data_IF_324023088303
#
_entry.id   IF_324023088303
#
_cell.length_a   1.000
_cell.length_b   1.000
_cell.length_c   1.000
_cell.angle_alpha   90.00
_cell.angle_beta   90.00
_cell.angle_gamma   90.00
#
_symmetry.space_group_name_H-M   'P 1'
#
loop_
_entity.id
_entity.type
_entity.pdbx_description
1 polymer ?
#
# COMPACT_ATOMS: atom_id res chain seq x y z
N UNK A 1 -0.47 17.70 86.41
CA UNK A 1 -0.60 15.99 85.72
C UNK A 1 -1.63 16.13 84.58
N UNK A 2 -0.67 17.07 83.48
CA UNK A 2 -1.52 17.50 82.08
C UNK A 2 -0.98 16.56 81.23
N UNK A 3 -1.92 16.21 80.22
CA UNK A 3 -1.85 15.52 78.94
C UNK A 3 -1.57 16.33 77.74
N UNK A 4 -0.74 15.96 77.07
CA UNK A 4 -0.54 16.93 76.10
C UNK A 4 -0.43 15.53 74.69
N UNK A 5 -2.19 16.02 73.90
CA UNK A 5 -2.19 15.41 72.63
C UNK A 5 -1.54 16.01 71.52
N UNK A 6 -0.54 15.04 70.87
CA UNK A 6 0.13 15.58 69.82
C UNK A 6 -0.59 15.11 68.91
N UNK A 7 -1.56 16.07 67.49
CA UNK A 7 -1.49 15.88 66.52
C UNK A 7 -0.52 15.52 65.36
N UNK A 8 -0.99 14.15 64.53
CA UNK A 8 -0.08 13.83 63.70
C UNK A 8 -0.96 14.59 62.05
N UNK A 9 -0.70 15.05 61.69
CA UNK A 9 -1.37 15.99 60.20
C UNK A 9 -0.32 14.56 59.00
N UNK A 10 -1.40 13.94 58.30
CA UNK A 10 -0.83 13.01 57.40
C UNK A 10 -1.13 13.86 56.16
N UNK A 11 -0.29 14.22 55.40
CA UNK A 11 -0.51 14.95 54.09
C UNK A 11 -0.44 13.35 53.25
N UNK A 12 -1.77 13.20 52.72
CA UNK A 12 -2.14 12.66 51.68
C UNK A 12 -2.05 13.12 50.00
N UNK A 13 -0.35 12.98 49.28
CA UNK A 13 -0.31 13.77 48.20
C UNK A 13 -0.93 12.50 47.31
N UNK A 14 -2.26 13.24 46.77
CA UNK A 14 -2.93 12.87 45.20
C UNK A 14 -2.27 12.95 44.60
N UNK A 15 -0.87 11.54 43.96
CA UNK A 15 -0.65 11.73 42.75
C UNK A 15 -1.88 11.66 41.26
N UNK A 16 -1.97 12.39 40.83
CA UNK A 16 -3.42 12.59 40.04
C UNK A 16 -2.43 12.04 38.45
N UNK A 17 -2.34 10.88 38.24
CA UNK A 17 -1.71 9.93 37.07
C UNK A 17 -2.65 10.68 36.26
N UNK A 18 -2.27 11.67 34.84
CA UNK A 18 -3.06 12.00 33.84
C UNK A 18 -2.58 10.37 33.13
N UNK A 19 -3.34 9.29 32.96
CA UNK A 19 -3.66 8.45 32.02
C UNK A 19 -4.13 9.44 30.81
N UNK A 20 -3.53 9.85 29.75
CA UNK A 20 -3.66 10.39 28.26
C UNK A 20 -4.38 9.40 27.94
N UNK A 21 -5.24 9.47 27.27
CA UNK A 21 -6.31 8.66 26.68
C UNK A 21 -5.47 9.05 25.37
N UNK A 22 -4.74 8.02 24.73
CA UNK A 22 -4.68 7.78 23.17
C UNK A 22 -6.13 7.89 22.41
N UNK A 23 -7.10 8.30 22.44
CA UNK A 23 -8.00 8.57 21.57
C UNK A 23 -6.97 9.45 20.26
N UNK A 24 -6.93 9.12 19.47
CA UNK A 24 -6.03 9.64 18.19
C UNK A 24 -7.74 10.48 17.83
N UNK A 25 -7.61 11.66 17.80
CA UNK A 25 -8.64 13.07 17.56
C UNK A 25 -8.57 12.62 15.95
N UNK A 26 -8.95 12.34 14.83
CA UNK A 26 -9.26 11.95 13.84
C UNK A 26 -9.60 13.63 13.48
N UNK A 27 -9.87 14.30 14.10
CA UNK A 27 -10.76 15.60 14.03
C UNK A 27 -9.53 16.91 13.60
N UNK A 28 -8.43 16.79 14.25
CA UNK A 28 -8.00 17.99 14.00
C UNK A 28 -6.76 17.53 12.81
N UNK A 29 -6.59 16.84 11.66
CA UNK A 29 -6.10 16.68 10.48
C UNK A 29 -6.47 16.64 9.31
N UNK A 30 -8.03 16.78 9.70
CA UNK A 30 -8.46 16.64 8.23
C UNK A 30 -8.43 18.55 7.76
N UNK A 31 -7.86 18.39 6.30
CA UNK A 31 -7.36 18.91 5.41
C UNK A 31 -9.22 18.65 3.67
N UNK A 32 -9.68 19.05 4.21
CA UNK A 32 -11.22 18.50 3.49
C UNK A 32 -11.30 19.03 1.81
N UNK A 33 -9.97 19.70 1.42
CA UNK A 33 -10.32 20.63 0.44
C UNK A 33 -9.44 19.91 -0.92
N UNK A 34 -8.58 18.69 -0.28
CA UNK A 34 -7.45 18.50 -1.25
C UNK A 34 -7.53 17.37 -2.15
N UNK A 35 -8.24 16.74 -1.99
CA UNK A 35 -9.28 14.92 -3.00
C UNK A 35 -9.78 16.09 -4.40
N UNK A 36 -9.67 15.48 -5.30
CA UNK A 36 -10.43 15.86 -6.58
C UNK A 36 -10.48 14.58 -7.66
N UNK A 37 -11.60 14.52 -8.42
CA UNK A 37 -12.21 13.50 -9.27
C UNK A 37 -11.25 13.56 -10.44
N UNK A 38 -10.36 12.38 -10.74
CA UNK A 38 -9.55 12.13 -11.69
C UNK A 38 -10.53 11.50 -12.97
N UNK A 39 -11.42 10.90 -12.80
CA UNK A 39 -12.10 9.76 -13.56
C UNK A 39 -13.06 9.41 -12.91
N UNK A 40 -14.60 10.11 -13.19
CA UNK A 40 -16.02 9.85 -12.56
C UNK A 40 -16.54 8.55 -13.89
N UNK A 41 -16.12 8.08 -15.05
CA UNK A 41 -16.65 7.04 -15.81
C UNK A 41 -16.35 5.77 -15.54
N UNK A 42 -17.46 5.07 -14.74
CA UNK A 42 -17.25 3.67 -14.94
C UNK A 42 -17.16 2.39 -15.36
N UNK A 43 -15.74 3.15 -16.37
CA UNK A 43 -15.03 2.36 -16.95
C UNK A 43 -14.18 1.43 -16.64
N UNK A 44 -13.96 0.86 -15.13
CA UNK A 44 -13.31 -0.44 -14.93
C UNK A 44 -14.22 -1.09 -13.98
N UNK A 45 -13.87 -2.72 -14.00
CA UNK A 45 -14.96 -3.57 -13.37
C UNK A 45 -14.60 -3.18 -11.83
N UNK A 46 -14.60 -3.93 -10.85
CA UNK A 46 -14.99 -3.61 -9.45
C UNK A 46 -13.96 -4.11 -9.34
N UNK A 47 -13.43 -4.70 -9.82
CA UNK A 47 -11.65 -5.16 -9.42
C UNK A 47 -10.28 -3.88 -9.79
N UNK A 48 -10.82 -2.75 -9.90
CA UNK A 48 -9.83 -1.53 -10.04
C UNK A 48 -8.89 -1.68 -8.97
N UNK A 49 -7.80 -1.80 -9.08
CA UNK A 49 -6.43 -1.82 -8.54
C UNK A 49 -5.26 -1.61 -9.64
N UNK A 50 -4.13 -1.73 -8.35
CA UNK A 50 -2.81 -1.61 -9.23
C UNK A 50 -2.29 0.14 -9.78
N UNK A 51 -2.95 0.62 -9.24
CA UNK A 51 -2.43 2.04 -10.15
C UNK A 51 -0.84 2.24 -10.12
N UNK A 52 -0.25 2.80 -11.18
CA UNK A 52 0.87 2.69 -11.41
C UNK A 52 1.59 3.43 -12.41
N UNK A 53 2.94 4.21 -12.07
CA UNK A 53 3.09 5.44 -13.01
C UNK A 53 4.43 5.26 -13.55
N UNK A 54 4.56 4.53 -14.89
CA UNK A 54 5.85 4.56 -15.71
C UNK A 54 6.81 5.39 -15.71
N UNK A 55 7.83 4.93 -16.25
CA UNK A 55 8.85 5.84 -16.34
C UNK A 55 8.46 7.35 -17.48
N UNK A 56 8.08 7.16 -18.22
CA UNK A 56 7.48 8.31 -18.71
C UNK A 56 6.30 9.66 -18.65
N UNK A 57 5.99 8.64 -17.57
CA UNK A 57 5.02 9.47 -16.73
C UNK A 57 3.61 8.93 -16.84
N UNK A 58 3.51 8.09 -17.59
CA UNK A 58 1.97 7.25 -18.14
C UNK A 58 1.53 6.53 -16.73
N UNK A 59 0.16 6.86 -16.67
CA UNK A 59 -0.45 6.06 -15.45
C UNK A 59 -1.03 4.78 -15.78
N UNK A 60 -0.95 3.65 -15.08
CA UNK A 60 -1.34 2.53 -15.47
C UNK A 60 -2.34 2.12 -14.33
N UNK A 61 -3.41 1.00 -14.67
CA UNK A 61 -4.04 0.55 -13.91
C UNK A 61 -4.87 -0.92 -14.49
N UNK A 62 -5.61 -2.01 -13.89
CA UNK A 62 -5.99 -2.88 -14.05
C UNK A 62 -7.18 -2.79 -14.21
N UNK A 63 -7.82 -3.64 -14.99
CA UNK A 63 -9.30 -4.11 -15.16
C UNK A 63 -10.30 -3.43 -15.70
N UNK A 64 -9.50 -2.37 -16.85
CA UNK A 64 -10.54 -1.21 -18.03
C UNK A 64 -11.22 -2.37 -18.80
N UNK A 65 -12.72 -1.93 -18.69
CA UNK A 65 -14.03 -2.57 -19.19
C UNK A 65 -14.14 -4.07 -18.62
N UNK A 66 -13.19 -4.71 -18.97
CA UNK A 66 -13.18 -5.95 -18.41
C UNK A 66 -11.73 -6.72 -17.53
N UNK A 67 -12.00 -7.86 -16.69
CA UNK A 67 -10.76 -8.49 -16.02
C UNK A 67 -10.27 -8.97 -17.22
N UNK A 68 -8.86 -8.51 -16.68
CA UNK A 68 -7.61 -9.41 -17.46
C UNK A 68 -6.98 -8.52 -18.49
N UNK A 69 -7.01 -6.96 -18.30
CA UNK A 69 -6.68 -5.74 -19.13
C UNK A 69 -5.69 -4.83 -17.84
N UNK A 70 -4.58 -4.15 -18.86
CA UNK A 70 -3.95 -3.63 -18.33
C UNK A 70 -4.33 -2.11 -18.75
N UNK A 71 -4.95 -1.02 -18.06
CA UNK A 71 -5.14 0.32 -19.10
C UNK A 71 -3.86 1.36 -19.12
N UNK A 72 -3.75 1.62 -19.50
CA UNK A 72 -3.18 3.47 -20.09
C UNK A 72 -3.54 4.51 -19.86
N UNK A 73 -3.25 5.63 -18.88
CA UNK A 73 -3.65 7.21 -19.74
C UNK A 73 -2.09 7.49 -19.22
N UNK A 74 -2.09 8.58 -21.27
CA UNK A 74 -1.03 8.58 -21.35
C UNK A 74 -0.84 10.07 -20.61
N UNK A 75 0.40 10.47 -20.01
CA UNK A 75 1.27 11.64 -19.80
C UNK A 75 0.29 12.48 -20.39
N UNK A 76 -0.96 13.81 -20.04
CA UNK A 76 -1.73 14.73 -20.48
C UNK A 76 -2.29 14.16 -21.48
N UNK A 77 -2.85 13.00 -21.48
CA UNK A 77 -4.53 12.66 -22.43
C UNK A 77 -5.54 12.49 -21.07
N UNK A 78 -6.44 13.13 -21.66
CA UNK A 78 -7.75 12.81 -20.51
C UNK A 78 -8.38 11.33 -20.49
N UNK A 79 -7.93 10.29 -21.61
CA UNK A 79 -8.83 9.25 -21.66
C UNK A 79 -7.80 8.18 -21.40
N UNK A 80 -8.08 6.84 -20.90
CA UNK A 80 -8.32 5.34 -20.76
C UNK A 80 -7.89 4.85 -22.52
N UNK A 81 -6.80 3.97 -22.46
CA UNK A 81 -7.00 2.74 -23.46
C UNK A 81 -6.42 1.60 -23.06
N UNK A 82 -6.77 0.66 -23.80
CA UNK A 82 -6.26 -0.35 -23.29
C UNK A 82 -4.88 -0.76 -23.99
N UNK A 83 -3.78 -0.78 -22.65
CA UNK A 83 -2.51 -1.14 -22.85
C UNK A 83 -1.81 -2.30 -23.31
N UNK A 84 -2.37 -3.57 -22.79
CA UNK A 84 -2.24 -5.20 -23.23
C UNK A 84 -3.23 -5.88 -22.39
N UNK A 85 -3.49 -7.11 -22.91
CA UNK A 85 -4.88 -8.07 -22.38
C UNK A 85 -3.56 -9.16 -21.82
N UNK A 86 -3.90 -9.24 -20.43
CA UNK A 86 -3.39 -10.30 -19.62
C UNK A 86 -3.21 -12.00 -20.57
N UNK A 87 -2.52 -13.14 -20.23
CA UNK A 87 -2.97 -14.16 -21.01
C UNK A 87 -4.28 -15.09 -20.18
N UNK A 88 -4.34 -15.69 -20.51
CA UNK A 88 -6.19 -16.21 -20.53
C UNK A 88 -6.04 -16.49 -19.37
N UNK A 89 -7.34 -16.52 -18.45
CA UNK A 89 -7.62 -16.64 -16.92
C UNK A 89 -6.55 -15.55 -16.24
N UNK A 90 -5.58 -14.84 -16.51
CA UNK A 90 -5.10 -14.01 -15.93
C UNK A 90 -5.83 -12.70 -15.33
N UNK A 91 -5.98 -12.38 -14.37
CA UNK A 91 -6.45 -11.02 -13.63
C UNK A 91 -5.39 -10.68 -12.74
N UNK A 92 -4.53 -9.00 -13.43
CA UNK A 92 -4.01 -8.56 -12.32
C UNK A 92 -4.64 -7.71 -11.20
N UNK A 93 -3.69 -7.89 -10.22
CA UNK A 93 -3.76 -7.20 -9.41
C UNK A 93 -2.72 -5.71 -8.79
N UNK A 94 -1.51 -6.19 -8.21
CA UNK A 94 -0.83 -4.88 -8.03
C UNK A 94 0.05 -4.68 -9.00
N UNK A 95 0.53 -3.49 -9.46
CA UNK A 95 1.76 -3.33 -10.57
C UNK A 95 2.68 -2.77 -10.24
N UNK A 96 4.37 -2.93 -10.42
CA UNK A 96 5.23 -2.29 -10.11
C UNK A 96 6.52 -2.33 -11.78
N UNK A 97 6.71 -1.13 -11.85
CA UNK A 97 7.94 -1.13 -12.72
C UNK A 97 9.15 -0.86 -12.33
N UNK A 98 10.23 -1.75 -13.10
CA UNK A 98 11.79 -1.99 -12.79
C UNK A 98 12.16 -0.29 -13.33
N UNK A 99 13.49 -0.30 -12.92
CA UNK A 99 14.60 1.26 -13.86
C UNK A 99 14.92 0.76 -15.31
N UNK A 100 14.27 -0.04 -15.65
CA UNK A 100 14.13 -0.51 -17.28
C UNK A 100 13.01 -0.06 -18.16
N UNK A 101 11.81 -0.03 -17.15
CA UNK A 101 10.46 0.11 -17.38
C UNK A 101 9.72 -0.80 -17.98
N UNK A 102 9.94 -2.47 -17.39
CA UNK A 102 9.25 -3.37 -17.50
C UNK A 102 8.65 -2.76 -16.54
N UNK A 103 7.22 -3.62 -16.67
CA UNK A 103 6.12 -3.58 -15.42
C UNK A 103 5.85 -5.50 -15.12
N UNK A 104 5.89 -5.58 -13.29
CA UNK A 104 5.52 -6.53 -12.88
C UNK A 104 4.26 -6.38 -12.79
N UNK A 105 3.18 -7.31 -12.47
CA UNK A 105 2.10 -7.73 -12.21
C UNK A 105 1.76 -8.88 -11.62
N UNK A 106 1.04 -8.33 -10.30
CA UNK A 106 0.66 -9.68 -9.05
C UNK A 106 -0.82 -10.07 -9.90
N UNK A 107 -0.64 -11.82 -10.71
CA UNK A 107 -1.65 -12.15 -11.17
C UNK A 107 -2.17 -13.47 -10.45
N UNK A 108 -3.18 -12.71 -9.78
CA UNK A 108 -3.94 -13.80 -8.50
C UNK A 108 -4.63 -14.91 -8.99
N UNK A 109 -5.10 -15.25 -9.60
CA UNK A 109 -6.05 -16.46 -10.56
C UNK A 109 -4.89 -17.36 -10.36
N UNK A 110 -3.82 -17.10 -10.82
CA UNK A 110 -2.79 -18.23 -11.52
C UNK A 110 -1.49 -18.43 -10.81
N UNK A 111 -1.74 -17.61 -9.76
CA UNK A 111 -0.42 -17.80 -8.65
C UNK A 111 1.11 -17.39 -9.27
N UNK A 112 1.06 -16.46 -10.20
CA UNK A 112 1.54 -15.71 -11.18
C UNK A 112 1.91 -14.11 -10.18
N UNK A 113 3.73 -13.65 -11.14
CA UNK A 113 3.88 -12.61 -11.00
C UNK A 113 4.40 -12.72 -12.54
N UNK A 114 3.74 -12.11 -13.34
CA UNK A 114 3.99 -11.75 -14.99
C UNK A 114 4.68 -10.32 -15.28
N UNK A 115 5.89 -10.09 -16.11
CA UNK A 115 6.52 -9.37 -16.94
C UNK A 115 5.89 -8.69 -18.17
N UNK A 116 5.51 -7.94 -18.51
CA UNK A 116 5.53 -7.01 -19.18
C UNK A 116 6.63 -6.63 -20.20
N UNK A 117 6.85 -6.72 -20.90
CA UNK A 117 8.25 -6.28 -21.34
C UNK A 117 8.04 -4.33 -22.04
N UNK A 118 9.45 -3.88 -21.50
CA UNK A 118 9.08 -2.00 -22.26
C UNK A 118 9.45 -2.33 -23.20
N UNK A 119 8.39 -1.56 -24.58
CA UNK A 119 9.09 -1.73 -25.73
C UNK A 119 8.05 -2.79 -27.05
N UNK A 120 8.12 -3.60 -26.38
CA UNK A 120 8.00 -5.04 -27.16
C UNK A 120 5.88 -4.86 -26.67
N UNK A 121 6.42 -4.90 -25.26
CA UNK A 121 4.69 -5.15 -24.80
C UNK A 121 4.11 -6.79 -24.44
N UNK A 122 5.44 -7.51 -24.85
CA UNK A 122 5.55 -8.72 -24.83
C UNK A 122 5.39 -9.15 -23.18
N UNK A 123 3.75 -10.44 -23.33
CA UNK A 123 3.79 -10.78 -21.37
C UNK A 123 4.08 -12.05 -21.49
N UNK A 124 4.79 -12.16 -20.59
CA UNK A 124 5.06 -13.51 -20.31
C UNK A 124 5.14 -14.16 -18.57
N UNK A 125 5.13 -15.17 -17.94
CA UNK A 125 5.36 -15.83 -16.45
C UNK A 125 6.34 -15.27 -16.37
N UNK A 126 7.33 -14.08 -15.43
CA UNK A 126 8.44 -14.38 -14.78
C UNK A 126 8.56 -15.05 -13.82
N UNK A 127 7.43 -15.12 -12.85
CA UNK A 127 7.89 -16.27 -11.40
C UNK A 127 6.58 -16.65 -11.46
N UNK A 128 6.38 -18.14 -10.68
CA UNK A 128 5.37 -18.81 -10.52
C UNK A 128 5.74 -19.56 -9.23
N UNK A 129 4.88 -19.63 -8.22
CA UNK A 129 4.93 -20.94 -7.37
C UNK A 129 3.03 -21.52 -7.25
N UNK A 130 2.98 -22.46 -7.40
CA UNK A 130 1.54 -23.48 -7.35
C UNK A 130 1.46 -23.25 -5.72
N UNK A 131 2.26 -22.64 -4.97
CA UNK A 131 1.81 -23.19 -3.46
C UNK A 131 0.99 -21.45 -3.35
N UNK A 132 1.19 -20.29 -3.44
CA UNK A 132 1.03 -19.67 -3.04
C UNK A 132 -0.64 -19.34 -3.44
N UNK A 133 -1.63 -18.45 -2.61
CA UNK A 133 -2.18 -18.36 -2.49
C UNK A 133 -2.92 -17.28 -3.58
N UNK A 134 -2.55 -16.42 -3.08
CA UNK A 134 -3.46 -15.34 -4.62
C UNK A 134 -2.05 -13.98 -3.97
N UNK A 135 -1.34 -14.36 -5.13
CA UNK A 135 -0.21 -12.96 -5.12
C UNK A 135 -1.17 -11.55 -5.25
N UNK A 136 -0.93 -10.25 -4.38
CA UNK A 136 -2.05 -9.52 -4.90
C UNK A 136 -1.17 -8.20 -5.20
N UNK A 137 -0.12 -7.27 -3.70
CA UNK A 137 0.51 -6.42 -3.99
C UNK A 137 2.04 -6.84 -4.60
N UNK A 138 2.55 -5.61 -4.88
CA UNK A 138 4.02 -5.85 -4.75
C UNK A 138 4.85 -4.55 -4.62
N UNK A 139 6.24 -5.05 -4.07
CA UNK A 139 7.55 -4.00 -3.74
C UNK A 139 8.59 -4.08 -4.58
N UNK A 140 9.24 -3.24 -5.30
CA UNK A 140 10.29 -3.58 -5.34
C UNK A 140 11.86 -2.61 -4.64
N UNK A 141 12.87 -2.91 -4.97
CA UNK A 141 13.92 -2.88 -4.36
C UNK A 141 14.50 -1.54 -5.27
N UNK A 142 15.65 -0.85 -5.61
CA UNK A 142 16.40 -0.27 -6.81
C UNK A 142 16.57 -1.35 -7.37
N UNK A 143 17.34 -2.05 -7.08
CA UNK A 143 18.21 -3.05 -7.52
C UNK A 143 17.50 -4.49 -8.29
N UNK A 144 15.68 -3.73 -8.80
CA UNK A 144 15.17 -5.08 -9.26
C UNK A 144 14.55 -6.51 -8.42
N UNK A 145 14.81 -6.70 -7.34
CA UNK A 145 14.65 -7.72 -6.36
C UNK A 145 12.62 -6.84 -6.03
N UNK A 146 12.05 -8.13 -6.53
CA UNK A 146 10.97 -7.61 -6.02
C UNK A 146 10.09 -8.68 -4.90
N UNK A 147 8.58 -8.25 -4.06
CA UNK A 147 8.32 -9.04 -2.94
C UNK A 147 6.41 -9.11 -3.28
N UNK A 148 6.29 -10.09 -2.72
CA UNK A 148 4.59 -9.68 -3.04
C UNK A 148 4.08 -10.46 -1.77
N UNK A 149 2.71 -9.77 -1.44
CA UNK A 149 2.04 -9.91 -0.74
C UNK A 149 0.85 -11.09 -1.42
N UNK A 150 0.45 -12.52 -0.35
CA UNK A 150 -0.14 -13.68 -0.63
C UNK A 150 -1.35 -13.56 0.23
N UNK A 151 -2.28 -13.03 0.23
CA UNK A 151 -3.43 -13.41 1.22
C UNK A 151 -4.06 -14.84 1.21
N UNK A 152 -4.76 -15.44 2.18
CA UNK A 152 -5.36 -16.16 2.05
C UNK A 152 -6.84 -15.40 2.81
N UNK A 153 -7.92 -14.71 2.39
CA UNK A 153 -9.22 -14.04 2.70
C UNK A 153 -10.08 -15.36 3.42
N UNK A 154 -10.11 -16.53 2.81
CA UNK A 154 -10.75 -17.70 3.63
C UNK A 154 -10.29 -18.14 4.65
N UNK A 155 -9.25 -18.00 5.19
CA UNK A 155 -8.47 -18.52 6.23
C UNK A 155 -8.19 -17.21 7.27
N UNK A 156 -8.26 -16.23 6.69
CA UNK A 156 -7.78 -14.78 7.24
C UNK A 156 -6.28 -14.93 7.59
N UNK A 157 -5.09 -15.97 7.10
CA UNK A 157 -4.04 -15.75 6.81
C UNK A 157 -3.50 -14.85 5.56
N UNK A 158 -2.43 -15.14 5.53
CA UNK A 158 -1.46 -14.67 4.29
C UNK A 158 0.46 -15.32 4.81
N UNK A 159 0.67 -14.81 3.35
CA UNK A 159 2.36 -14.89 3.36
C UNK A 159 2.84 -13.78 2.60
N UNK A 160 4.67 -13.39 2.61
CA UNK A 160 4.98 -12.81 1.91
C UNK A 160 6.19 -13.19 1.26
N UNK A 161 6.40 -13.40 -0.22
CA UNK A 161 7.54 -13.43 -0.83
C UNK A 161 8.04 -12.67 -1.35
N UNK A 162 9.93 -12.99 -1.73
CA UNK A 162 10.83 -12.58 -2.37
C UNK A 162 10.75 -13.28 -3.83
N UNK A 163 10.89 -12.48 -4.52
CA UNK A 163 11.38 -12.82 -6.22
C UNK A 163 12.78 -11.60 -6.58
N UNK A 164 13.66 -12.94 -7.13
CA UNK A 164 15.36 -12.46 -7.19
C UNK A 164 14.98 -12.03 -9.02
N UNK A 165 16.09 -11.56 -9.22
CA UNK A 165 16.10 -11.05 -11.00
C UNK A 165 15.65 -12.28 -11.95
N UNK A 166 15.97 -13.49 -11.22
CA UNK A 166 16.07 -14.28 -12.75
C UNK A 166 14.19 -14.58 -12.24
N UNK A 167 13.71 -14.37 -11.24
CA UNK A 167 12.27 -15.23 -11.23
C UNK A 167 11.93 -16.19 -10.05
N UNK A 168 13.47 -16.54 -9.29
CA UNK A 168 13.21 -17.05 -8.39
C UNK A 168 12.63 -17.06 -6.86
N UNK A 169 11.51 -17.37 -6.81
CA UNK A 169 10.78 -17.41 -5.78
C UNK A 169 11.40 -17.78 -4.23
N UNK A 170 11.36 -17.06 -3.03
CA UNK A 170 11.64 -17.53 -1.67
C UNK A 170 10.52 -17.11 -1.02
N UNK A 171 9.81 -18.04 0.04
CA UNK A 171 8.86 -17.98 0.69
C UNK A 171 9.83 -16.90 2.34
N UNK A 172 9.42 -15.85 2.39
CA UNK A 172 9.83 -15.01 3.53
C UNK A 172 9.71 -15.11 4.73
N UNK A 173 8.03 -15.41 4.79
CA UNK A 173 7.29 -15.32 6.02
C UNK A 173 5.69 -16.01 5.73
N UNK A 174 5.83 -17.15 6.32
CA UNK A 174 4.49 -17.88 6.21
C UNK A 174 3.30 -17.35 7.68
N UNK A 175 1.82 -17.69 7.47
CA UNK A 175 0.99 -17.70 8.92
C UNK A 175 0.76 -16.58 9.31
N UNK A 176 1.35 -15.63 8.78
CA UNK A 176 0.58 -14.03 8.89
C UNK A 176 -0.57 -13.88 8.69
N UNK A 177 -1.35 -12.40 9.41
CA UNK A 177 -2.98 -12.39 8.91
C UNK A 177 -2.56 -12.45 7.49
N UNK A 178 -3.95 -11.30 7.05
CA UNK A 178 -4.25 -11.81 5.72
C UNK A 178 -3.56 -10.14 5.34
N UNK A 179 -2.23 -10.91 4.70
CA UNK A 179 -1.27 -9.79 3.94
C UNK A 179 -2.07 -9.09 2.46
N UNK A 180 -1.56 -7.97 2.92
CA UNK A 180 -2.32 -7.09 1.35
C UNK A 180 -1.39 -6.19 0.89
N UNK A 181 -1.40 -4.82 0.83
CA UNK A 181 0.03 -3.56 0.45
C UNK A 181 1.50 -4.28 1.34
N UNK A 182 2.02 -4.00 0.44
CA UNK A 182 3.32 -4.07 0.84
C UNK A 182 4.38 -3.04 0.36
N UNK A 183 5.25 -2.60 0.68
CA UNK A 183 6.33 -1.22 0.01
C UNK A 183 7.55 -1.61 0.27
N UNK A 184 8.40 -1.15 -0.02
CA UNK A 184 10.12 -0.40 0.30
C UNK A 184 10.22 0.76 0.73
N UNK A 185 11.27 1.04 1.58
CA UNK A 185 10.77 2.31 2.19
C UNK A 185 12.41 2.91 1.32
N UNK A 186 12.03 4.12 0.90
CA UNK A 186 13.31 4.70 -0.25
C UNK A 186 14.51 4.67 0.00
N UNK A 187 14.76 4.13 1.34
CA UNK A 187 16.41 3.25 1.62
C UNK A 187 17.02 2.40 1.19
N UNK A 188 15.76 1.57 0.81
CA UNK A 188 15.78 0.27 0.52
C UNK A 188 16.33 -0.89 1.90
N UNK A 189 16.25 -0.12 2.85
CA UNK A 189 15.75 -1.20 4.19
C UNK A 189 15.47 -1.31 4.81
N UNK A 190 14.09 -1.25 4.94
CA UNK A 190 12.84 -1.32 5.19
C UNK A 190 11.76 -2.15 4.31
N UNK A 191 11.19 -3.28 4.65
CA UNK A 191 9.83 -3.77 3.96
C UNK A 191 8.54 -3.55 5.08
N UNK A 192 7.58 -2.84 4.75
CA UNK A 192 5.98 -2.82 5.19
C UNK A 192 5.43 -3.94 4.66
N UNK A 193 4.74 -4.51 5.43
CA UNK A 193 3.83 -5.32 4.98
C UNK A 193 2.22 -4.82 5.72
N UNK A 194 1.26 -5.22 5.72
CA UNK A 194 0.09 -4.83 6.04
C UNK A 194 -0.74 -5.98 6.55
N UNK A 195 -1.28 -6.18 7.48
CA UNK A 195 -2.59 -7.31 7.55
C UNK A 195 -4.18 -6.41 7.49
N UNK A 196 -4.20 -6.86 6.22
CA UNK A 196 -5.46 -5.95 6.45
C UNK A 196 -6.51 -6.33 7.10
N UNK A 197 -7.32 -7.26 7.52
CA UNK A 197 -8.22 -7.89 8.75
C UNK A 197 -7.95 -7.66 9.89
N UNK A 198 -6.51 -7.70 10.43
CA UNK A 198 -6.01 -7.76 11.84
C UNK A 198 -5.68 -6.48 11.83
N UNK A 199 -5.43 -5.29 10.63
CA UNK A 199 -5.26 -4.14 11.04
C UNK A 199 -3.83 -3.52 11.39
N UNK A 200 -3.28 -4.59 11.28
CA UNK A 200 -1.65 -3.91 11.51
C UNK A 200 -0.37 -3.75 10.31
N UNK A 201 0.51 -3.13 10.37
CA UNK A 201 1.44 -2.64 9.79
C UNK A 201 2.38 -3.25 10.43
N UNK A 202 3.30 -4.24 10.11
CA UNK A 202 4.70 -4.58 10.29
C UNK A 202 6.08 -4.09 9.28
N UNK A 203 7.17 -3.73 9.72
CA UNK A 203 7.78 -3.32 9.18
C UNK A 203 9.08 -4.24 9.82
N UNK A 204 10.13 -4.91 8.64
CA UNK A 204 11.39 -5.22 8.34
C UNK A 204 12.64 -4.87 8.67
N UNK A 205 13.62 -5.19 8.83
CA UNK A 205 14.82 -4.72 8.30
C UNK A 205 15.07 -5.82 7.17
N UNK A 206 15.55 -4.69 6.00
CA UNK A 206 15.63 -5.46 4.89
C UNK A 206 17.05 -5.35 4.33
N UNK A 207 17.68 -6.39 3.83
CA UNK A 207 19.15 -6.29 3.60
C UNK A 207 19.47 -6.00 2.04
N UNK A 208 20.58 -5.78 1.15
CA UNK A 208 20.54 -5.49 -0.25
C UNK A 208 20.30 -6.93 -1.07
N UNK A 209 20.54 -7.69 -0.50
CA UNK A 209 19.76 -9.58 -0.83
C UNK A 209 17.88 -9.47 -1.00
N UNK A 210 17.66 -8.73 -0.46
CA UNK A 210 15.88 -8.87 -0.11
C UNK A 210 15.70 -9.55 1.33
N UNK A 211 16.61 -9.91 2.07
CA UNK A 211 16.17 -11.16 2.86
C UNK A 211 16.07 -9.89 4.33
N UNK A 212 14.93 -10.49 4.79
CA UNK A 212 14.43 -9.49 5.95
C UNK A 212 14.40 -10.13 7.20
N UNK A 213 14.69 -9.11 8.21
CA UNK A 213 15.06 -9.53 9.62
C UNK A 213 14.31 -8.39 10.58
N UNK A 214 14.12 -8.75 12.07
CA UNK A 214 13.29 -8.07 13.05
C UNK A 214 12.04 -7.72 12.99
N UNK A 215 11.41 -8.19 12.53
CA UNK A 215 9.71 -8.64 12.50
C UNK A 215 9.45 -7.38 13.79
N UNK A 216 8.70 -6.14 13.62
CA UNK A 216 8.56 -5.10 14.70
C UNK A 216 7.22 -4.16 14.14
N UNK A 217 5.68 -4.27 14.95
CA UNK A 217 4.42 -3.74 14.57
C UNK A 217 4.92 -2.03 14.39
N UNK A 218 4.58 -1.64 13.16
CA UNK A 218 5.04 -0.19 12.87
C UNK A 218 3.80 0.49 13.13
N UNK A 219 2.44 0.43 12.95
CA UNK A 219 1.22 0.68 13.48
C UNK A 219 0.33 -0.34 13.24
N UNK A 220 -0.80 0.20 14.41
CA UNK A 220 -1.86 -0.76 14.10
C UNK A 220 -3.19 0.38 14.71
N UNK A 221 -3.59 0.06 13.81
CA UNK A 221 -5.21 0.68 13.62
C UNK A 221 -6.30 -0.12 14.03
N UNK A 222 -7.57 0.77 14.86
CA UNK A 222 -8.21 0.34 16.05
C UNK A 222 -9.73 -0.48 14.79
N UNK A 223 -9.82 0.28 13.61
CA UNK A 223 -11.14 0.42 13.00
C UNK A 223 -10.79 0.15 11.25
N UNK A 224 -11.93 -0.54 10.30
CA UNK A 224 -11.27 -0.70 9.36
C UNK A 224 -10.12 -1.47 8.66
N UNK A 225 -10.33 -1.69 7.64
CA UNK A 225 -9.12 -2.60 6.70
C UNK A 225 -8.27 -1.93 6.43
N UNK A 226 -6.98 -2.10 5.56
CA UNK A 226 -6.06 -1.63 4.58
C UNK A 226 -5.91 -2.27 3.76
N UNK A 227 -5.53 -1.74 2.53
CA UNK A 227 -5.11 -1.97 0.81
C UNK A 227 -4.05 -1.72 0.80
N UNK A 228 -3.71 -1.18 -0.36
CA UNK A 228 -2.44 -0.77 -0.58
C UNK A 228 -1.75 0.42 0.07
N UNK A 229 -0.51 0.67 -0.19
CA UNK A 229 0.63 1.31 0.58
C UNK A 229 1.69 2.04 -1.12
N UNK A 230 1.94 2.83 -0.39
CA UNK A 230 3.61 3.32 -1.14
C UNK A 230 4.22 4.58 -0.17
N UNK A 231 5.45 4.76 -0.24
CA UNK A 231 5.80 5.83 0.42
C UNK A 231 6.13 6.74 -0.55
N UNK A 232 6.85 8.27 0.33
CA UNK A 232 6.99 9.55 -0.76
C UNK A 232 8.81 9.28 -0.45
N UNK A 233 9.47 10.07 -1.31
CA UNK A 233 10.99 10.53 -0.70
C UNK A 233 11.54 10.46 0.78
N UNK A 234 10.50 10.92 1.68
CA UNK A 234 11.07 11.04 3.07
C UNK A 234 10.19 9.81 3.79
N UNK A 235 9.97 8.78 3.26
CA UNK A 235 9.91 7.55 3.98
C UNK A 235 8.39 7.55 4.44
N UNK A 236 7.51 8.46 4.83
CA UNK A 236 6.21 8.95 5.01
C UNK A 236 5.36 7.44 4.18
N UNK A 237 4.54 6.83 4.81
CA UNK A 237 3.88 5.48 4.32
C UNK A 237 2.72 6.26 4.31
N UNK A 238 2.01 6.17 2.70
CA UNK A 238 0.50 6.37 2.37
C UNK A 238 0.07 5.26 2.03
N UNK A 239 -1.17 5.07 3.10
CA UNK A 239 -2.29 3.66 3.34
C UNK A 239 -3.38 4.15 2.80
N UNK A 240 -3.95 3.12 1.84
CA UNK A 240 -5.25 3.24 1.66
C UNK A 240 -5.88 2.61 2.61
N UNK A 241 -6.77 3.38 3.80
CA UNK A 241 -7.87 2.45 4.24
C UNK A 241 -8.99 2.21 3.53
N UNK A 242 -9.51 0.83 3.47
CA UNK A 242 -10.46 0.16 3.04
C UNK A 242 -11.57 0.39 4.12
N UNK A 243 -12.80 0.95 3.12
CA UNK A 243 -14.16 1.04 4.63
C UNK A 243 -14.25 1.76 5.44
N UNK A 244 -12.66 3.05 5.09
CA UNK A 244 -12.86 4.18 6.31
C UNK A 244 -13.11 5.34 4.76
N UNK A 245 -12.88 4.90 3.81
CA UNK A 245 -12.55 6.25 2.57
C UNK A 245 -11.78 7.20 2.72
N UNK A 246 -10.25 6.88 3.35
CA UNK A 246 -9.40 7.93 4.05
C UNK A 246 -8.19 7.39 3.34
N UNK A 247 -7.45 8.19 2.42
CA UNK A 247 -5.62 7.92 2.56
C UNK A 247 -4.74 8.25 3.94
N UNK A 248 -4.31 7.41 4.77
CA UNK A 248 -3.38 7.80 5.70
C UNK A 248 -2.06 8.20 5.32
N UNK A 249 -1.66 9.29 6.37
CA UNK A 249 -0.42 9.04 5.92
C UNK A 249 0.60 8.92 7.21
N UNK A 250 1.44 7.73 7.44
CA UNK A 250 2.23 7.30 8.33
C UNK A 250 3.80 8.27 8.37
N UNK A 251 4.43 8.84 9.02
CA UNK A 251 6.21 9.26 9.18
C UNK A 251 6.53 7.52 9.64
N UNK A 252 8.03 8.06 9.13
CA UNK A 252 8.69 6.82 9.67
C UNK A 252 8.92 6.60 11.10
N UNK A 253 8.51 7.38 11.75
CA UNK A 253 7.91 7.46 13.12
C UNK A 253 6.96 6.40 13.66
N UNK A 254 5.82 6.01 12.71
CA UNK A 254 4.90 5.60 13.17
C UNK A 254 4.06 6.69 13.74
N UNK A 255 3.97 7.92 13.29
CA UNK A 255 3.06 8.89 13.81
C UNK A 255 1.98 9.32 12.47
N UNK A 256 0.63 9.13 12.61
CA UNK A 256 -0.16 9.88 11.44
C UNK A 256 0.44 11.01 11.62
N UNK A 257 0.42 11.58 10.08
CA UNK A 257 0.42 13.06 10.09
C UNK A 257 -0.04 14.01 8.96
N UNK A 258 -1.31 13.06 8.34
CA UNK A 258 -2.50 13.86 7.95
C UNK A 258 -2.98 12.60 7.27
N UNK A 259 -5.01 12.77 6.83
CA UNK A 259 -5.20 11.74 6.71
C UNK A 259 -6.10 12.77 5.92
N UNK A 260 -6.63 12.17 4.10
CA UNK A 260 -7.11 12.96 3.30
C UNK A 260 -8.44 11.99 2.71
N UNK A 261 -9.89 12.65 3.45
CA UNK A 261 -10.89 12.24 2.89
C UNK A 261 -10.85 12.19 1.83
N UNK A 262 -11.45 11.05 1.33
CA UNK A 262 -12.35 10.32 -0.57
C UNK A 262 -13.39 10.75 -0.47
N UNK A 263 -14.37 10.87 -1.73
CA UNK A 263 -15.47 10.78 -2.31
C UNK A 263 -16.02 9.20 -2.54
N UNK A 264 -15.42 8.02 -2.00
CA UNK A 264 -15.48 7.20 -1.72
C UNK A 264 -15.18 6.21 -0.77
N UNK A 265 -15.67 4.75 -0.33
CA UNK A 265 -15.18 4.24 1.03
C UNK A 265 -14.31 3.31 0.98
N UNK A 266 -13.98 2.85 -0.59
CA UNK A 266 -13.29 1.37 -0.71
C UNK A 266 -11.85 1.51 -1.54
N UNK A 267 -11.15 2.74 -0.73
CA UNK A 267 -10.02 2.61 -1.56
C UNK A 267 -9.02 1.09 -1.30
N UNK A 268 -8.67 1.43 -2.29
CA UNK A 268 -8.20 -0.27 -2.81
C UNK A 268 -6.44 0.45 -2.85
N UNK A 269 -6.01 1.21 -3.14
CA UNK A 269 -4.81 1.33 -3.57
C UNK A 269 -4.13 2.62 -4.07
N UNK A 270 -2.89 2.98 -3.71
CA UNK A 270 -2.19 4.27 -4.09
C UNK A 270 -0.95 4.62 -5.35
N UNK A 271 -0.77 5.44 -5.43
CA UNK A 271 0.45 5.62 -6.74
C UNK A 271 0.87 6.89 -6.68
N UNK A 272 2.27 7.56 -6.79
CA UNK A 272 2.69 8.94 -7.34
C UNK A 272 2.82 9.07 -8.79
N UNK A 273 2.58 10.44 -9.10
CA UNK A 273 2.70 10.63 -10.44
C UNK A 273 2.65 12.11 -10.81
N UNK A 274 2.03 12.62 -11.72
CA UNK A 274 2.02 13.88 -12.20
C UNK A 274 3.84 14.27 -12.70
N UNK A 275 3.77 15.44 -13.42
CA UNK A 275 5.21 16.05 -13.27
C UNK A 275 6.29 15.99 -12.50
N UNK A 276 6.05 16.50 -11.19
CA UNK A 276 6.85 16.33 -10.17
C UNK A 276 6.91 15.09 -9.13
N UNK A 277 6.35 13.78 -9.43
CA UNK A 277 5.79 12.90 -8.67
C UNK A 277 5.43 12.83 -7.62
N UNK A 278 4.23 14.39 -7.34
CA UNK A 278 3.63 14.82 -6.07
C UNK A 278 2.55 14.59 -5.91
N UNK A 279 1.72 14.38 -7.12
CA UNK A 279 0.21 13.54 -7.00
C UNK A 279 0.27 12.31 -6.61
N UNK A 280 -0.82 11.88 -5.80
CA UNK A 280 -1.10 10.81 -5.52
C UNK A 280 -2.24 10.15 -5.87
N UNK A 281 -2.23 9.33 -6.55
CA UNK A 281 -3.87 8.70 -7.28
C UNK A 281 -4.72 7.61 -6.34
N UNK A 282 -5.50 7.50 -6.51
CA UNK A 282 -6.21 6.47 -5.95
C UNK A 282 -7.43 5.83 -6.27
N UNK A 283 -7.29 5.01 -6.18
CA UNK A 283 -8.10 3.56 -7.36
C UNK A 283 -9.45 3.29 -5.83
N UNK A 284 -10.75 3.74 -6.25
CA UNK A 284 -12.01 3.29 -5.64
C UNK A 284 -12.65 2.16 -6.15
N UNK A 285 -12.47 1.06 -5.35
CA UNK A 285 -13.06 0.34 -5.61
C UNK A 285 -14.86 -0.11 -5.98
N UNK A 286 -15.52 0.71 -4.86
CA UNK A 286 -17.17 0.91 -4.72
C UNK A 286 -17.58 2.56 -5.90
N UNK A 287 -16.71 3.25 -6.39
CA UNK A 287 -17.10 4.06 -7.14
C UNK A 287 -16.70 3.66 -8.69
N UNK A 288 -15.21 2.53 -8.87
CA UNK A 288 -15.17 1.96 -10.23
C UNK A 288 -14.36 3.52 -11.02
N UNK A 289 -13.35 3.95 -9.71
CA UNK A 289 -12.74 5.52 -10.37
C UNK A 289 -11.26 5.60 -9.49
N UNK A 290 -10.91 6.79 -10.45
CA UNK A 290 -9.89 7.33 -9.65
C UNK A 290 -9.80 8.68 -9.10
N UNK A 291 -9.22 8.95 -8.03
CA UNK A 291 -9.51 10.13 -7.03
C UNK A 291 -7.65 10.27 -6.98
N UNK A 292 -7.59 11.95 -6.81
CA UNK A 292 -6.14 12.16 -6.40
C UNK A 292 -5.75 13.31 -5.80
N UNK A 293 -4.63 13.60 -5.24
CA UNK A 293 -4.62 14.74 -3.92
C UNK A 293 -3.00 14.88 -4.43
N UNK A 294 -2.62 16.08 -3.79
CA UNK A 294 -1.32 16.43 -4.14
C UNK A 294 -0.68 15.93 -2.59
N UNK A 295 0.34 15.44 -2.98
CA UNK A 295 1.37 14.95 -1.75
C UNK A 295 2.27 16.49 -1.38
N UNK A 296 2.82 16.01 0.04
CA UNK A 296 4.40 16.79 0.52
C UNK A 296 5.10 17.02 -0.03
N UNK A 297 5.90 15.69 -0.51
CA UNK A 297 6.82 15.34 -1.42
C UNK A 297 6.68 14.34 -2.14
N UNK A 298 7.41 14.35 -3.04
CA UNK A 298 7.70 12.98 -4.36
C UNK A 298 7.49 12.02 -3.71
N UNK A 299 7.16 10.96 -4.55
CA UNK A 299 7.23 9.18 -4.46
C UNK A 299 8.43 8.42 -4.31
N UNK A 300 8.58 7.92 -3.81
CA UNK A 300 10.20 7.21 -3.79
C UNK A 300 10.94 7.16 -4.85
N UNK A 301 10.29 6.82 -5.72
CA UNK A 301 10.47 6.57 -7.53
C UNK A 301 10.81 7.78 -8.17
N UNK A 302 10.63 8.87 -7.91
CA UNK A 302 10.71 10.94 -8.83
C UNK A 302 11.64 11.24 -8.56
#
# INVERSE_FOLDING_TARGET
>A
MSIFFSFLTVFLVFSCGLEMNKQDDLSTHLNLSDSSIVISDSIFTVGIEGPAVGLNGDFFLVNLKEDGTIARKKLGSDSFEVFVKLPMGSIGNGIRFDNTGNMFIADYPNHNILRVEYGTRQVEVFAHDSTMNQPNDLAIMDNGILFTSDPNWGEKSGNIWKIDLLGEMVLLEDSMGTTNGIEVNPKNNILYVNESIQRKIWAYDLDEKGNVSKKRLFYEFTDYGMDGMRCDKKGNLYVARYGAGVVVVISPKGVVIRTVILNGDKPTNVAFGGIKGDIVYVTLQDKKWVESFKANYPGRNF
#
